data_IF_057600885239
#
_entry.id   IF_057600885239
#
_cell.length_a   1.000
_cell.length_b   1.000
_cell.length_c   1.000
_cell.angle_alpha   90.00
_cell.angle_beta   90.00
_cell.angle_gamma   90.00
#
_symmetry.space_group_name_H-M   'P 1'
#
loop_
_entity.id
_entity.type
_entity.pdbx_description
1 polymer ?
#
# COMPACT_ATOMS: atom_id res chain seq x y z
N UNK A 1 6.92 -14.13 -24.39
CA UNK A 1 6.39 -14.40 -23.81
C UNK A 1 6.03 -13.96 -22.16
N UNK A 2 6.95 -14.00 -22.11
CA UNK A 2 7.01 -12.78 -20.87
C UNK A 2 6.83 -11.66 -21.09
N UNK A 3 6.92 -11.46 -22.04
CA UNK A 3 6.46 -9.60 -21.94
C UNK A 3 5.24 -9.12 -22.11
N UNK A 4 3.98 -9.99 -21.72
CA UNK A 4 2.98 -9.63 -21.46
C UNK A 4 2.54 -9.06 -19.98
N UNK A 5 3.36 -8.35 -19.84
CA UNK A 5 3.44 -7.41 -18.31
C UNK A 5 2.34 -6.06 -18.96
N UNK A 6 1.35 -5.84 -17.82
CA UNK A 6 0.72 -5.21 -18.35
C UNK A 6 1.30 -3.21 -17.68
N UNK A 7 1.36 -2.59 -18.51
CA UNK A 7 1.73 -1.60 -17.93
C UNK A 7 0.37 -0.97 -17.38
N UNK A 8 0.55 0.10 -16.26
CA UNK A 8 -0.84 0.91 -16.39
C UNK A 8 -0.36 2.71 -16.09
N UNK A 9 -1.09 3.60 -16.70
CA UNK A 9 -0.70 5.30 -16.06
C UNK A 9 -1.27 5.55 -14.77
N UNK A 10 -0.81 6.63 -14.24
CA UNK A 10 -1.01 6.93 -13.40
C UNK A 10 -3.03 7.28 -13.11
N UNK A 11 -2.98 7.97 -13.64
CA UNK A 11 -4.73 7.68 -14.30
C UNK A 11 -5.76 6.53 -14.23
N UNK A 12 -4.97 5.35 -15.32
CA UNK A 12 -5.37 3.98 -14.56
C UNK A 12 -5.44 3.39 -13.78
N UNK A 13 -4.09 3.58 -12.69
CA UNK A 13 -3.90 3.25 -11.19
C UNK A 13 -5.06 3.99 -10.39
N UNK A 14 -5.68 5.24 -11.03
CA UNK A 14 -6.54 5.96 -9.59
C UNK A 14 -7.74 5.50 -9.98
N UNK A 15 -8.01 5.01 -11.27
CA UNK A 15 -9.22 4.26 -11.79
C UNK A 15 -9.13 3.00 -10.74
N UNK A 16 -8.15 1.91 -10.84
CA UNK A 16 -8.76 0.77 -10.60
C UNK A 16 -8.52 1.03 -9.04
N UNK A 17 -7.37 1.88 -8.16
CA UNK A 17 -7.37 1.51 -6.47
C UNK A 17 -8.20 2.70 -5.76
N UNK A 18 -8.95 3.59 -7.01
CA UNK A 18 -9.41 4.36 -5.86
C UNK A 18 -8.98 5.95 -5.29
N UNK A 19 -7.51 5.74 -5.15
CA UNK A 19 -6.49 6.79 -5.07
C UNK A 19 -6.59 7.93 -6.09
N UNK A 20 -6.64 9.22 -5.78
CA UNK A 20 -5.89 10.24 -6.54
C UNK A 20 -5.09 10.50 -7.00
N UNK A 21 -4.98 10.68 -8.14
CA UNK A 21 -3.34 10.70 -8.75
C UNK A 21 -2.62 11.59 -8.02
N UNK A 22 -3.40 12.73 -6.96
CA UNK A 22 -2.18 13.53 -6.11
C UNK A 22 -2.24 12.37 -5.05
N UNK A 23 -2.56 11.84 -4.61
CA UNK A 23 -2.77 10.62 -3.22
C UNK A 23 -1.49 9.74 -4.07
N UNK A 24 -1.54 9.25 -5.33
CA UNK A 24 -0.46 8.72 -5.73
C UNK A 24 0.88 8.97 -5.79
N UNK A 25 1.09 10.46 -6.57
CA UNK A 25 2.25 11.10 -6.19
C UNK A 25 3.05 11.20 -5.10
N UNK A 26 2.17 11.59 -3.81
CA UNK A 26 2.06 12.17 -2.26
C UNK A 26 2.79 10.05 -2.00
N UNK A 27 2.35 9.55 -2.52
CA UNK A 27 2.91 8.05 -2.09
C UNK A 27 4.11 7.70 -2.76
N UNK A 28 4.29 8.00 -3.64
CA UNK A 28 5.66 8.08 -4.14
C UNK A 28 6.70 8.95 -3.01
N UNK A 29 6.23 10.28 -3.19
CA UNK A 29 6.82 11.45 -2.28
C UNK A 29 7.27 10.47 -0.94
N UNK A 30 6.55 10.26 -0.48
CA UNK A 30 6.56 10.17 1.05
C UNK A 30 7.26 8.42 1.31
N UNK A 31 7.64 7.90 0.29
CA UNK A 31 7.70 6.81 0.38
C UNK A 31 7.17 5.15 0.42
N UNK A 32 5.72 5.84 0.04
CA UNK A 32 4.98 4.14 0.84
C UNK A 32 5.17 3.41 -0.77
N UNK A 33 5.05 4.26 -2.13
CA UNK A 33 5.66 3.46 -3.52
C UNK A 33 6.77 3.76 -3.57
N UNK A 34 7.75 3.84 -3.04
CA UNK A 34 9.18 3.77 -3.86
C UNK A 34 10.16 3.58 -4.98
N UNK A 35 9.21 2.56 -5.56
CA UNK A 35 9.73 1.77 -6.64
C UNK A 35 8.52 2.11 -7.65
N UNK A 36 8.00 3.18 -8.24
CA UNK A 36 7.50 3.79 -9.25
C UNK A 36 8.24 4.13 -10.48
N UNK A 37 7.91 3.44 -11.36
CA UNK A 37 9.28 3.44 -12.61
C UNK A 37 8.59 4.39 -13.49
N UNK A 38 9.07 4.88 -14.66
CA UNK A 38 9.50 6.28 -15.73
C UNK A 38 9.28 5.28 -16.76
N UNK A 39 8.54 6.39 -17.62
CA UNK A 39 8.94 5.81 -19.28
C UNK A 39 9.89 6.37 -19.69
N UNK A 40 10.16 6.57 -21.40
CA UNK A 40 11.38 7.20 -21.85
C UNK A 40 10.87 8.55 -21.63
N UNK A 41 9.52 8.86 -21.87
CA UNK A 41 9.42 10.41 -21.50
C UNK A 41 8.82 11.37 -19.73
N UNK A 42 9.10 10.26 -19.21
CA UNK A 42 9.24 10.54 -17.94
C UNK A 42 8.22 10.78 -17.27
N UNK A 43 6.94 9.71 -17.94
CA UNK A 43 5.64 9.55 -17.43
C UNK A 43 5.82 8.28 -16.24
N UNK A 44 5.43 8.85 -15.24
CA UNK A 44 4.87 7.20 -14.37
C UNK A 44 3.89 6.46 -14.60
N UNK A 45 4.67 5.29 -14.67
CA UNK A 45 4.32 3.79 -15.07
C UNK A 45 4.20 2.86 -13.74
N UNK A 46 3.02 1.91 -14.21
CA UNK A 46 2.90 0.85 -12.89
C UNK A 46 2.73 0.04 -13.11
N UNK A 47 3.20 -1.19 -13.17
CA UNK A 47 2.93 -2.85 -12.88
C UNK A 47 1.69 -3.23 -12.34
N UNK A 48 1.13 -4.61 -12.76
CA UNK A 48 -0.05 -5.41 -11.70
C UNK A 48 0.86 -5.41 -10.56
N UNK A 49 2.47 -5.41 -10.20
CA UNK A 49 3.03 -5.63 -8.78
C UNK A 49 2.42 -4.72 -7.61
N UNK A 50 2.61 -3.26 -8.63
CA UNK A 50 2.13 -2.03 -8.14
C UNK A 50 0.33 -1.99 -7.53
N UNK A 51 -0.33 -2.24 -8.60
CA UNK A 51 -1.68 -2.20 -8.21
C UNK A 51 -1.73 -3.50 -7.01
N UNK A 52 -1.14 -4.45 -7.12
CA UNK A 52 -1.49 -5.04 -5.93
C UNK A 52 -1.33 -4.66 -4.99
N UNK A 53 0.28 -4.03 -4.18
CA UNK A 53 0.22 -3.31 -3.63
C UNK A 53 -0.48 -1.74 -3.01
N UNK A 54 -1.09 -1.32 -4.19
CA UNK A 54 -1.71 -0.24 -3.61
C UNK A 54 -3.32 -0.91 -3.23
N UNK A 55 -3.76 -1.87 -3.58
CA UNK A 55 -4.72 -2.54 -3.09
C UNK A 55 -4.69 -2.87 -1.41
N UNK A 56 -3.62 -3.41 -1.08
CA UNK A 56 -3.30 -3.63 0.12
C UNK A 56 -2.90 -2.43 1.08
N UNK A 57 -2.42 -1.44 0.39
CA UNK A 57 -2.57 0.15 1.26
C UNK A 57 -3.83 0.19 1.17
N UNK A 58 -5.03 0.13 0.66
CA UNK A 58 -5.97 0.12 0.65
C UNK A 58 -6.63 0.42 1.31
N UNK A 59 -6.46 -1.11 1.79
CA UNK A 59 -7.25 -2.13 2.77
C UNK A 59 -7.01 -1.72 4.56
N UNK A 60 -5.39 -1.64 4.39
CA UNK A 60 -4.65 -0.93 5.23
C UNK A 60 -5.33 0.43 6.02
N UNK A 61 -5.30 1.69 5.00
CA UNK A 61 -5.98 2.66 5.21
C UNK A 61 -7.59 2.87 5.65
N UNK A 62 -8.23 2.11 5.27
CA UNK A 62 -9.65 1.54 5.76
C UNK A 62 -9.70 0.76 6.59
N UNK A 63 -8.46 0.72 7.39
CA UNK A 63 -8.56 -0.16 8.83
C UNK A 63 -7.85 0.51 10.06
N UNK A 64 -7.55 1.73 9.37
CA UNK A 64 -6.89 3.23 10.19
C UNK A 64 -5.82 3.17 10.20
N UNK A 65 -4.77 2.40 9.71
CA UNK A 65 -3.71 2.03 9.31
C UNK A 65 -2.34 3.74 9.65
N UNK A 66 -2.20 4.12 9.82
CA UNK A 66 -1.15 5.41 9.25
C UNK A 66 -0.20 5.14 8.17
N UNK A 67 0.07 6.15 7.44
CA UNK A 67 1.29 6.07 6.17
C UNK A 67 2.47 5.50 6.78
N UNK A 68 3.02 6.15 8.51
CA UNK A 68 4.11 5.37 8.72
C UNK A 68 4.03 4.14 8.79
N UNK A 69 3.34 3.35 9.71
CA UNK A 69 3.14 2.04 9.86
C UNK A 69 2.81 1.63 8.59
N UNK A 70 1.87 1.98 7.94
CA UNK A 70 2.36 1.49 6.82
C UNK A 70 3.59 1.15 6.25
N UNK A 71 4.39 2.39 5.78
CA UNK A 71 5.82 2.32 5.25
C UNK A 71 6.63 1.92 5.85
N UNK A 72 6.22 1.26 6.90
CA UNK A 72 7.36 0.81 8.09
C UNK A 72 7.05 -0.83 7.31
N UNK A 73 5.82 -1.38 7.61
CA UNK A 73 5.73 -2.85 7.17
C UNK A 73 6.20 -2.67 5.55
N UNK A 74 5.89 -2.16 4.99
CA UNK A 74 6.64 -2.32 3.25
C UNK A 74 7.96 -2.57 3.53
N UNK A 75 8.84 -1.57 4.31
CA UNK A 75 10.26 -1.63 4.71
C UNK A 75 10.48 -3.02 5.17
N UNK A 76 9.82 -3.59 6.02
CA UNK A 76 10.10 -4.63 7.10
C UNK A 76 9.80 -5.94 4.99
N UNK A 77 8.78 -5.77 4.34
CA UNK A 77 8.37 -7.01 3.74
C UNK A 77 9.94 -6.72 2.93
N UNK A 78 10.60 -5.78 2.52
CA UNK A 78 11.58 -5.44 1.61
C UNK A 78 12.53 -6.10 1.82
N UNK A 79 13.00 -6.81 3.42
CA UNK A 79 14.01 -7.48 3.63
C UNK A 79 13.46 -8.93 4.10
N UNK A 80 12.75 -9.25 3.52
CA UNK A 80 12.25 -10.34 3.29
C UNK A 80 11.89 -11.62 4.34
N UNK A 81 12.49 -12.63 4.17
CA UNK A 81 12.56 -13.59 5.40
C UNK A 81 13.43 -13.27 6.89
N UNK A 82 14.60 -12.11 6.36
CA UNK A 82 15.00 -11.59 7.47
C UNK A 82 13.90 -10.98 8.78
N UNK A 83 12.92 -10.29 8.68
CA UNK A 83 12.07 -9.87 9.27
C UNK A 83 10.69 -10.35 9.54
N UNK A 84 10.68 -11.86 8.92
CA UNK A 84 9.09 -11.94 9.57
C UNK A 84 8.42 -12.33 10.58
N UNK A 85 8.94 -12.02 11.69
CA UNK A 85 8.64 -12.10 12.86
C UNK A 85 8.06 -10.55 13.45
N UNK A 86 8.81 -9.37 13.12
CA UNK A 86 8.53 -8.40 12.86
C UNK A 86 7.42 -7.98 12.14
N UNK A 87 7.24 -8.20 10.96
CA UNK A 87 6.15 -8.37 10.19
C UNK A 87 4.89 -8.69 10.45
N UNK A 88 5.02 -10.09 11.48
CA UNK A 88 3.92 -10.59 12.05
C UNK A 88 3.52 -9.31 13.05
N UNK A 89 4.87 -9.20 14.23
CA UNK A 89 3.91 -8.11 15.27
C UNK A 89 3.49 -7.50 14.72
N UNK A 90 3.58 -6.61 14.07
CA UNK A 90 3.47 -5.20 13.33
C UNK A 90 2.26 -5.98 12.75
N UNK A 91 1.28 -6.64 12.06
CA UNK A 91 0.07 -7.12 11.61
C UNK A 91 -0.72 -7.56 13.49
N UNK A 92 -0.04 -8.06 13.71
CA UNK A 92 -1.40 -8.41 14.90
C UNK A 92 -1.44 -7.29 15.96
N UNK A 93 -0.34 -6.47 16.20
CA UNK A 93 -1.21 -4.93 16.94
C UNK A 93 -2.01 -4.67 15.96
N UNK A 94 -1.59 -4.41 14.77
CA UNK A 94 -3.12 -3.09 14.59
C UNK A 94 -4.23 -4.47 13.86
N UNK A 95 -4.24 -5.87 14.05
CA UNK A 95 -6.03 -6.96 14.52
C UNK A 95 -6.29 -6.14 16.11
N UNK A 96 -5.38 -6.23 16.90
CA UNK A 96 -5.66 -5.70 18.33
C UNK A 96 -6.42 -4.24 18.15
N UNK A 97 -5.65 -3.15 17.06
CA UNK A 97 -6.70 -2.31 17.44
C UNK A 97 -7.62 -1.99 16.90
N UNK A 98 -8.05 -2.79 15.50
CA UNK A 98 -9.09 -2.62 14.53
C UNK A 98 -10.41 -3.46 15.61
N UNK A 99 -9.98 -4.57 16.26
CA UNK A 99 -10.62 -5.14 17.04
C UNK A 99 -11.48 -4.57 18.33
N UNK A 100 -10.51 -3.70 19.27
CA UNK A 100 -10.67 -2.44 20.11
C UNK A 100 -11.61 -1.43 19.72
N UNK A 101 -11.46 -0.89 18.35
CA UNK A 101 -12.25 -0.28 17.30
C UNK A 101 -13.83 -0.67 17.41
N UNK A 102 -13.73 -1.88 17.28
CA UNK A 102 -14.99 -2.82 16.44
C UNK A 102 -15.68 -2.70 18.03
N UNK A 103 -15.11 -2.86 19.35
CA UNK A 103 -15.77 -3.27 20.45
C UNK A 103 -16.66 -1.70 20.88
N UNK A 104 -15.38 -0.89 20.44
CA UNK A 104 -15.93 0.24 21.11
C UNK A 104 -16.87 0.87 20.03
N UNK A 105 -17.56 0.63 19.14
CA UNK A 105 -18.22 1.18 18.10
C UNK A 105 -19.47 0.34 18.36
N UNK A 106 -19.49 -0.82 18.75
CA UNK A 106 -20.63 -1.82 19.19
C UNK A 106 -21.39 -1.64 20.62
N UNK A 107 -20.50 -0.91 21.23
CA UNK A 107 -21.35 -0.45 22.84
C UNK A 107 -21.43 0.85 22.15
N UNK A 108 -21.09 1.65 21.34
CA UNK A 108 -22.09 3.08 21.21
C UNK A 108 -23.12 2.75 20.39
N UNK A 109 -23.75 1.76 20.32
CA UNK A 109 -24.55 1.23 18.83
C UNK A 109 -26.26 0.65 20.33
#
# INVERSE_FOLDING_TARGET
>A
MLDNKKIFSISDVSNISGFSSHTLRFYEKIGLMPFVKRSASGKRIYDEYDVQILKSISVFKKTGMTNKQIKDLGSLYLEGNKKVKEQRDLLLSHKEDISKKIDELSEAL
#
